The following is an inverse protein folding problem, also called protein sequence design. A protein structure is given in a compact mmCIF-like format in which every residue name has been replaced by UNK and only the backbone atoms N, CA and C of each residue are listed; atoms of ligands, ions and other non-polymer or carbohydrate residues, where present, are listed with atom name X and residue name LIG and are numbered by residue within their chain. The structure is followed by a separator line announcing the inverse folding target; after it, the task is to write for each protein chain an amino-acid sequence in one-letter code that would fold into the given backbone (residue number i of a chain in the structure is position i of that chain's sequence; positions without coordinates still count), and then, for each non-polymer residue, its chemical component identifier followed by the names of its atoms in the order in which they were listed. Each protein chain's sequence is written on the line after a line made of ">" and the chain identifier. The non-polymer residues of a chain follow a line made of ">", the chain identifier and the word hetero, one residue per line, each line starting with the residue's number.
data_IF_036243010738
#
_entry.id   IF_036243010738
#
_cell.length_a   1.000
_cell.length_b   1.000
_cell.length_c   1.000
_cell.angle_alpha   90.00
_cell.angle_beta   90.00
_cell.angle_gamma   90.00
#
_symmetry.space_group_name_H-M   'P 1'
#
loop_
_entity.id
_entity.type
_entity.pdbx_description
1 polymer ?
#
# COMPACT_ATOMS: atom_id res chain seq x y z
N UNK A 1 3.52 -11.91 -13.94
CA UNK A 1 3.44 -12.70 -15.39
C UNK A 1 2.21 -13.88 -15.48
N UNK A 2 2.31 -14.77 -14.35
CA UNK A 2 1.69 -15.84 -14.36
C UNK A 2 0.12 -15.26 -14.32
N UNK A 3 -0.66 -14.36 -13.57
CA UNK A 3 -1.74 -13.32 -14.34
C UNK A 3 -1.70 -13.46 -15.85
N UNK A 4 -0.94 -13.44 -16.27
CA UNK A 4 -0.95 -12.71 -17.60
C UNK A 4 -0.67 -14.30 -18.78
N UNK A 5 -0.32 -15.40 -18.12
CA UNK A 5 -0.54 -16.47 -18.70
C UNK A 5 -1.18 -17.36 -18.56
N UNK A 6 -2.01 -17.41 -17.62
CA UNK A 6 -2.74 -18.33 -17.15
C UNK A 6 -4.43 -18.03 -17.00
N UNK A 7 -4.35 -16.70 -16.59
CA UNK A 7 -5.79 -15.94 -16.17
C UNK A 7 -5.90 -15.16 -17.32
N UNK A 8 -7.70 -15.38 -17.74
CA UNK A 8 -8.44 -14.13 -18.73
C UNK A 8 -8.75 -13.29 -18.54
N UNK A 9 -8.37 -12.61 -16.87
CA UNK A 9 -8.53 -11.53 -16.92
C UNK A 9 -8.21 -10.26 -17.84
N UNK A 10 -9.02 -8.82 -17.65
CA UNK A 10 -8.57 -7.97 -18.63
C UNK A 10 -8.44 -6.75 -17.43
N UNK A 11 -7.42 -5.61 -17.56
CA UNK A 11 -7.01 -4.87 -17.08
C UNK A 11 -7.75 -4.15 -15.71
N UNK A 12 -9.33 -3.85 -16.32
CA UNK A 12 -10.26 -2.95 -15.72
C UNK A 12 -10.85 -4.03 -14.57
N UNK A 13 -10.58 -5.67 -14.71
CA UNK A 13 -10.97 -6.23 -13.69
C UNK A 13 -9.75 -6.69 -12.90
N UNK A 14 -8.70 -6.47 -13.08
CA UNK A 14 -6.88 -6.84 -12.14
C UNK A 14 -7.45 -5.58 -11.10
N UNK A 15 -8.02 -3.78 -11.73
CA UNK A 15 -7.75 -2.96 -10.50
C UNK A 15 -9.00 -2.94 -10.29
N UNK A 16 -10.65 -3.87 -10.39
CA UNK A 16 -11.63 -3.97 -9.59
C UNK A 16 -11.42 -5.44 -8.58
N UNK A 17 -9.40 -5.86 -8.73
CA UNK A 17 -9.60 -7.23 -7.82
C UNK A 17 -8.92 -6.41 -6.65
N UNK A 18 -8.16 -5.47 -7.08
CA UNK A 18 -7.11 -4.15 -6.77
C UNK A 18 -8.18 -3.70 -5.55
N UNK A 19 -8.92 -3.33 -5.71
CA UNK A 19 -10.04 -2.79 -4.76
C UNK A 19 -10.82 -3.76 -3.22
N UNK A 20 -11.01 -4.72 -3.98
CA UNK A 20 -11.40 -5.70 -2.77
C UNK A 20 -10.11 -5.71 -2.18
N UNK A 21 -8.26 -6.09 -2.48
CA UNK A 21 -7.60 -6.31 -1.97
C UNK A 21 -6.95 -5.06 -1.11
N UNK A 22 -7.79 -3.61 -1.35
CA UNK A 22 -7.35 -2.63 -0.29
C UNK A 22 -8.54 -2.43 0.92
N UNK A 23 -9.42 -3.77 0.55
CA UNK A 23 -10.45 -3.15 1.63
C UNK A 23 -10.02 -3.61 3.07
N UNK A 24 -9.19 -5.15 3.37
CA UNK A 24 -8.44 -5.31 5.06
C UNK A 24 -7.94 -4.10 5.17
N UNK A 25 -7.01 -3.39 4.47
CA UNK A 25 -6.35 -2.58 5.21
C UNK A 25 -7.54 -0.89 5.18
N UNK A 26 -8.31 -0.72 5.23
CA UNK A 26 -9.57 -0.36 5.76
C UNK A 26 -10.80 -0.16 7.19
N UNK A 27 -9.89 -1.72 7.79
CA UNK A 27 -10.53 -2.41 8.59
C UNK A 27 -9.34 -2.41 9.75
N UNK A 28 -8.35 -1.93 9.16
CA UNK A 28 -6.97 -2.38 10.20
C UNK A 28 -7.13 -1.84 11.67
N UNK A 29 -7.74 -0.90 12.29
CA UNK A 29 -8.47 -0.20 13.46
C UNK A 29 -8.89 -2.09 14.09
N UNK A 30 -9.66 -2.64 13.67
CA UNK A 30 -10.65 -3.83 14.09
C UNK A 30 -9.52 -4.63 14.59
N UNK A 31 -8.41 -4.69 13.54
CA UNK A 31 -7.86 -6.11 14.17
C UNK A 31 -6.56 -5.54 15.29
N UNK A 32 -7.08 -4.27 15.12
CA UNK A 32 -5.81 -3.50 15.88
C UNK A 32 -6.49 -3.64 17.37
N UNK A 33 -7.70 -3.43 17.65
CA UNK A 33 -8.30 -3.69 18.89
C UNK A 33 -8.63 -5.18 19.09
N UNK A 34 -8.74 -6.16 18.29
CA UNK A 34 -8.41 -8.01 18.48
C UNK A 34 -6.80 -7.90 18.99
N UNK A 35 -5.76 -7.67 18.47
CA UNK A 35 -4.98 -7.63 18.83
C UNK A 35 -4.12 -7.30 20.20
N UNK A 36 -5.12 -5.89 20.63
CA UNK A 36 -4.87 -5.17 21.85
C UNK A 36 -5.45 -6.02 23.03
N UNK A 37 -6.78 -6.23 23.03
CA UNK A 37 -7.81 -6.91 23.94
C UNK A 37 -8.37 -7.90 24.15
N UNK A 38 -7.48 -9.10 23.10
CA UNK A 38 -8.41 -10.38 22.92
C UNK A 38 -6.97 -11.35 23.17
N UNK A 39 -6.87 -11.84 24.10
CA UNK A 39 -5.43 -13.17 24.27
C UNK A 39 -6.20 -14.41 23.45
N UNK A 40 -5.40 -15.07 22.60
CA UNK A 40 -5.49 -16.55 22.45
C UNK A 40 -4.48 -16.87 22.49
N UNK A 41 -4.35 -18.15 22.73
CA UNK A 41 -3.94 -19.06 23.80
C UNK A 41 -2.91 -18.43 24.57
N UNK A 42 -3.71 -17.45 25.23
CA UNK A 42 -2.86 -17.13 26.34
C UNK A 42 -1.83 -15.71 26.06
N UNK A 43 -1.87 -15.14 24.91
CA UNK A 43 -0.44 -14.31 24.26
C UNK A 43 -1.48 -13.37 23.22
N UNK A 44 -1.55 -12.14 23.36
CA UNK A 44 -1.49 -10.88 22.44
C UNK A 44 -0.71 -10.98 21.31
N UNK A 45 1.16 -11.34 21.17
CA UNK A 45 1.46 -10.66 20.00
C UNK A 45 1.84 -11.71 19.12
N UNK A 46 2.14 -13.19 20.17
CA UNK A 46 2.57 -14.32 19.19
C UNK A 46 1.54 -14.95 18.91
N UNK A 47 0.36 -15.17 19.05
CA UNK A 47 -0.60 -15.89 18.37
C UNK A 47 -1.06 -15.01 17.12
N UNK A 48 -1.58 -13.80 17.40
CA UNK A 48 -1.77 -13.07 16.24
C UNK A 48 -1.01 -12.79 14.51
N UNK A 49 0.39 -13.21 15.23
CA UNK A 49 1.66 -12.88 14.41
C UNK A 49 1.75 -14.95 13.27
N UNK A 50 1.42 -15.89 14.63
CA UNK A 50 1.24 -16.99 13.97
C UNK A 50 -0.32 -17.33 13.15
N UNK A 51 -1.27 -16.51 13.24
CA UNK A 51 -2.50 -16.77 12.46
C UNK A 51 -2.11 -15.71 11.21
N UNK A 52 -1.34 -14.82 11.31
CA UNK A 52 -1.65 -13.99 10.30
C UNK A 52 -0.14 -14.87 9.13
N UNK A 53 0.78 -15.50 9.60
CA UNK A 53 1.55 -16.26 8.78
C UNK A 53 0.71 -17.60 8.17
N UNK A 54 -0.25 -18.09 9.47
CA UNK A 54 -0.74 -19.24 8.67
C UNK A 54 -1.80 -18.99 7.60
N UNK A 55 -2.17 -17.67 7.67
CA UNK A 55 -3.43 -17.00 6.81
C UNK A 55 -2.00 -16.69 4.92
N UNK A 56 -1.30 -15.91 5.33
CA UNK A 56 -0.01 -15.61 4.53
C UNK A 56 -0.20 -17.15 3.64
N UNK A 57 0.60 -18.21 4.75
CA UNK A 57 0.97 -19.55 3.84
C UNK A 57 0.03 -20.55 3.19
N UNK A 58 -1.28 -20.24 3.92
CA UNK A 58 -2.36 -20.65 3.01
C UNK A 58 -2.91 -19.88 1.98
N UNK A 59 -2.41 -18.50 2.05
CA UNK A 59 -2.87 -17.79 0.65
C UNK A 59 -1.34 -18.48 -0.56
N UNK A 60 -0.43 -18.49 -0.06
CA UNK A 60 0.95 -18.85 -0.75
C UNK A 60 0.76 -20.40 -1.21
N UNK A 61 0.24 -21.01 -0.45
CA UNK A 61 -0.11 -23.00 -0.72
C UNK A 61 -1.75 -22.60 -2.26
N UNK A 62 -2.93 -21.78 -1.78
CA UNK A 62 -3.42 -21.36 -2.62
C UNK A 62 -2.98 -21.37 -4.02
N UNK A 63 -2.06 -20.20 -4.04
CA UNK A 63 -1.65 -19.75 -5.47
C UNK A 63 -0.75 -20.99 -5.84
N UNK A 64 0.59 -21.38 -5.36
CA UNK A 64 1.02 -22.64 -5.97
C UNK A 64 -0.05 -23.59 -6.31
N UNK A 65 -1.21 -23.92 -5.34
CA UNK A 65 -1.97 -24.57 -6.27
C UNK A 65 -2.73 -24.68 -7.16
N UNK A 66 -3.07 -23.24 -7.52
CA UNK A 66 -3.85 -23.01 -8.53
C UNK A 66 -2.30 -22.41 -9.86
N UNK A 67 -1.68 -22.25 -9.79
CA UNK A 67 0.02 -22.21 -10.76
C UNK A 67 0.08 -24.06 -11.24
N UNK A 68 0.15 -24.79 -10.48
CA UNK A 68 0.30 -26.31 -10.53
C UNK A 68 -0.43 -27.01 -10.97
N UNK A 69 -1.92 -26.57 -10.91
CA UNK A 69 -3.44 -27.37 -11.28
C UNK A 69 -3.92 -28.47 -10.71
N UNK A 70 -3.37 -28.57 -9.63
CA UNK A 70 -3.83 -29.39 -8.30
C UNK A 70 -4.49 -29.28 -7.66
N UNK A 71 -5.16 -27.65 -7.80
CA UNK A 71 -6.16 -26.95 -7.02
C UNK A 71 -7.53 -26.69 -8.24
N UNK A 72 -8.31 -27.43 -8.50
CA UNK A 72 -9.12 -27.63 -9.21
C UNK A 72 -11.00 -27.47 -8.57
N UNK A 73 -11.22 -26.97 -7.73
CA UNK A 73 -12.38 -26.99 -6.58
C UNK A 73 -13.44 -25.33 -7.74
N UNK A 74 -12.56 -24.78 -8.07
CA UNK A 74 -12.61 -23.17 -8.33
C UNK A 74 -12.23 -23.21 -9.83
N UNK A 75 -12.33 -21.99 -10.18
CA UNK A 75 -12.17 -21.46 -11.67
C UNK A 75 -11.08 -20.56 -11.28
N UNK A 76 -9.30 -20.64 -11.76
CA UNK A 76 -7.89 -20.36 -11.68
C UNK A 76 -8.08 -18.89 -11.22
N UNK A 77 -8.85 -17.91 -11.69
CA UNK A 77 -9.31 -16.63 -11.25
C UNK A 77 -10.03 -16.52 -9.94
N UNK A 78 -11.19 -17.57 -9.79
CA UNK A 78 -11.39 -17.15 -8.15
C UNK A 78 -10.41 -18.09 -7.10
N UNK A 79 -9.51 -18.60 -7.40
CA UNK A 79 -8.26 -19.02 -6.61
C UNK A 79 -7.77 -18.28 -6.85
N UNK A 80 -6.93 -17.65 -7.57
CA UNK A 80 -6.22 -16.33 -7.76
C UNK A 80 -6.51 -15.08 -6.38
N UNK A 81 -8.14 -14.70 -6.67
CA UNK A 81 -8.56 -13.50 -5.70
C UNK A 81 -8.44 -14.30 -4.32
N UNK A 82 -8.99 -15.38 -4.23
CA UNK A 82 -9.19 -16.28 -3.02
C UNK A 82 -7.20 -16.45 -1.95
N UNK A 83 -6.36 -16.68 -3.19
CA UNK A 83 -5.27 -16.78 -2.55
C UNK A 83 -4.34 -14.98 -2.36
N UNK A 84 -4.93 -14.34 -3.33
CA UNK A 84 -4.05 -12.98 -2.98
C UNK A 84 -5.13 -12.44 -1.79
N UNK A 85 -6.12 -12.69 -1.44
CA UNK A 85 -6.97 -11.92 -0.38
C UNK A 85 -6.39 -12.61 1.14
N UNK A 86 -6.31 -13.63 1.17
CA UNK A 86 -5.77 -14.69 2.28
C UNK A 86 -4.08 -14.06 2.42
N UNK A 87 -3.68 -13.74 1.65
CA UNK A 87 -2.17 -13.36 1.80
C UNK A 87 -2.27 -11.89 2.50
N UNK A 88 -3.20 -11.00 2.28
CA UNK A 88 -2.96 -9.20 2.19
C UNK A 88 -4.47 -9.41 3.78
N UNK A 89 -4.90 -10.81 3.81
CA UNK A 89 -5.52 -10.69 5.55
C UNK A 89 -4.13 -11.10 6.77
N UNK A 90 -3.60 -12.04 6.56
CA UNK A 90 -2.30 -12.33 7.10
C UNK A 90 -1.39 -11.16 6.73
N UNK A 91 -1.16 -10.65 6.28
CA UNK A 91 -0.21 -9.05 6.35
C UNK A 91 -0.75 -8.33 6.92
N UNK A 92 -1.89 -7.76 6.52
CA UNK A 92 -2.41 -6.87 7.48
C UNK A 92 -2.38 -7.11 9.16
N UNK A 93 -3.10 -8.18 9.68
CA UNK A 93 -2.77 -8.86 10.96
C UNK A 93 -1.40 -8.91 11.45
N UNK A 94 -0.54 -9.12 10.70
CA UNK A 94 0.68 -9.22 11.23
C UNK A 94 1.32 -7.98 11.10
N UNK A 95 1.03 -6.50 10.41
CA UNK A 95 1.12 -5.19 10.08
C UNK A 95 1.18 -4.64 11.85
N UNK A 96 -0.42 -5.04 11.76
CA UNK A 96 -1.09 -4.04 12.79
C UNK A 96 -0.09 -4.72 14.28
N UNK A 97 0.16 -6.05 14.52
CA UNK A 97 0.80 -6.45 15.46
C UNK A 97 2.53 -5.55 15.64
N UNK A 98 3.15 -5.98 14.46
CA UNK A 98 4.03 -5.18 14.06
C UNK A 98 4.44 -3.11 14.78
N UNK A 99 3.29 -2.54 14.00
CA UNK A 99 2.68 -1.28 14.38
C UNK A 99 2.36 -1.52 16.15
N UNK A 100 1.98 -2.31 16.96
CA UNK A 100 1.82 -2.81 18.00
C UNK A 100 3.14 -2.56 18.79
N UNK A 101 3.67 -3.46 18.69
CA UNK A 101 5.19 -3.74 18.83
C UNK A 101 6.06 -2.44 19.06
N UNK A 102 6.14 -2.17 18.00
CA UNK A 102 6.93 -0.62 17.46
C UNK A 102 6.68 -0.19 18.27
N UNK A 103 5.86 0.35 19.05
CA UNK A 103 5.27 1.37 20.15
C UNK A 103 5.60 0.85 21.86
N UNK A 104 5.76 -0.36 21.68
CA UNK A 104 5.44 -1.12 23.20
C UNK A 104 7.38 -1.15 23.60
N UNK A 105 8.00 -1.35 22.84
CA UNK A 105 9.46 -1.56 22.88
C UNK A 105 10.48 -0.22 23.42
N UNK A 106 10.06 0.61 23.30
CA UNK A 106 10.35 1.88 23.98
C UNK A 106 9.71 2.13 25.05
N UNK A 107 10.64 1.85 26.18
CA UNK A 107 10.07 1.63 27.72
C UNK A 107 9.55 2.83 27.80
N UNK A 108 8.48 3.67 28.56
CA UNK A 108 8.44 4.87 29.16
C UNK A 108 8.91 5.52 30.28
N UNK A 109 9.16 4.44 31.16
CA UNK A 109 9.64 4.38 32.34
C UNK A 109 11.29 3.87 32.64
N UNK A 110 12.04 4.80 33.47
CA UNK A 110 13.41 4.48 33.58
C UNK A 110 13.87 3.20 34.55
N UNK A 111 14.47 2.44 34.96
CA UNK A 111 14.87 1.47 35.56
C UNK A 111 14.72 1.57 37.15
N UNK A 112 14.52 2.96 37.28
CA UNK A 112 13.88 3.54 38.88
C UNK A 112 12.63 3.62 39.02
N UNK A 113 11.14 3.18 37.75
CA UNK A 113 10.49 3.74 37.88
C UNK A 113 9.77 4.96 37.21
N UNK A 114 10.98 6.00 37.24
CA UNK A 114 10.50 7.50 36.73
C UNK A 114 9.78 7.44 35.43
N UNK A 115 9.38 8.42 35.61
CA UNK A 115 8.83 8.42 33.76
C UNK A 115 10.30 9.19 33.09
N UNK A 116 10.30 8.77 32.02
CA UNK A 116 11.50 8.90 30.86
C UNK A 116 10.73 10.43 30.63
N UNK A 117 11.99 11.42 30.34
CA UNK A 117 11.85 12.45 29.48
C UNK A 117 10.91 12.24 28.01
N UNK A 118 10.00 13.00 27.93
CA UNK A 118 8.81 13.11 26.56
C UNK A 118 9.77 12.66 24.98
N UNK A 119 11.23 13.84 25.28
CA UNK A 119 12.09 13.81 23.96
C UNK A 119 12.69 13.05 23.87
N UNK A 120 13.52 12.05 24.55
CA UNK A 120 13.90 11.03 24.50
C UNK A 120 13.14 10.02 23.73
N UNK A 121 12.02 9.65 24.66
CA UNK A 121 11.03 8.23 23.96
C UNK A 121 10.56 8.91 22.47
N UNK A 122 10.27 10.08 22.15
CA UNK A 122 9.74 10.28 20.67
C UNK A 122 11.21 10.50 19.57
N UNK A 123 12.69 10.38 20.37
CA UNK A 123 13.39 9.97 19.44
C UNK A 123 13.64 8.23 19.56
N UNK A 124 13.69 7.47 20.20
CA UNK A 124 13.72 6.28 20.06
C UNK A 124 12.82 5.83 19.52
N UNK A 125 11.49 6.29 19.22
CA UNK A 125 10.11 5.65 18.64
C UNK A 125 10.45 6.01 17.61
N UNK A 126 11.09 7.22 17.17
CA UNK A 126 11.20 7.68 15.80
C UNK A 126 11.98 6.60 14.78
N UNK A 127 13.74 6.03 15.58
CA UNK A 127 14.52 5.39 15.48
C UNK A 127 13.79 3.90 15.03
N UNK A 128 12.97 3.33 16.06
CA UNK A 128 12.34 1.45 16.08
C UNK A 128 11.52 2.24 14.51
N UNK A 129 10.78 3.33 14.20
CA UNK A 129 10.25 3.28 13.03
C UNK A 129 10.86 3.37 12.15
N UNK A 130 12.15 4.14 11.89
CA UNK A 130 13.31 3.74 10.57
C UNK A 130 13.91 2.68 10.47
N UNK A 131 14.25 1.81 11.56
CA UNK A 131 14.52 0.19 11.35
C UNK A 131 13.22 -0.28 10.78
N UNK A 132 11.85 -0.41 11.66
CA UNK A 132 10.94 -0.90 10.45
C UNK A 132 10.89 -0.92 9.35
N UNK A 133 11.01 0.33 8.34
CA UNK A 133 11.09 0.87 7.12
C UNK A 133 12.20 0.09 6.38
N UNK A 134 13.39 0.25 7.16
CA UNK A 134 14.61 -0.12 6.39
C UNK A 134 14.37 -1.83 6.75
N UNK A 135 14.13 -2.62 7.80
CA UNK A 135 13.34 -4.02 7.53
C UNK A 135 12.63 -3.94 5.98
N UNK A 136 11.42 -3.52 5.91
CA UNK A 136 10.56 -3.30 5.06
C UNK A 136 11.28 -3.34 3.58
N UNK A 137 11.92 -2.47 3.74
CA UNK A 137 12.82 -2.06 2.59
C UNK A 137 13.47 -3.36 1.67
N UNK A 138 14.31 -4.37 3.28
CA UNK A 138 15.25 -5.28 2.81
C UNK A 138 14.45 -6.17 2.48
N UNK A 139 13.09 -6.35 3.01
CA UNK A 139 12.27 -7.61 2.62
C UNK A 139 11.52 -7.21 1.34
N UNK A 140 11.55 -6.36 0.79
CA UNK A 140 10.85 -5.89 -0.45
C UNK A 140 11.73 -6.08 -1.08
N UNK A 141 13.22 -6.08 -1.11
CA UNK A 141 14.19 -6.25 -2.11
C UNK A 141 14.88 -7.72 -1.86
N UNK A 142 14.50 -8.83 -0.88
CA UNK A 142 14.91 -9.81 -1.05
C UNK A 142 13.62 -10.50 -2.06
N UNK A 143 12.61 -10.38 -1.99
CA UNK A 143 11.61 -10.52 -2.55
C UNK A 143 11.55 -10.46 -4.59
N UNK A 144 11.26 -9.35 -4.21
CA UNK A 144 11.02 -8.48 -5.65
C UNK A 144 12.30 -9.11 -6.83
N UNK A 145 13.91 -8.83 -6.34
CA UNK A 145 14.44 -9.37 -7.16
C UNK A 145 14.39 -11.27 -7.23
N UNK A 146 14.52 -11.75 -6.00
CA UNK A 146 14.66 -13.04 -6.16
C UNK A 146 13.69 -13.91 -6.79
N UNK A 147 12.36 -13.24 -6.26
CA UNK A 147 10.74 -14.23 -7.05
C UNK A 147 11.10 -13.86 -8.58
N UNK A 148 11.40 -12.67 -9.03
CA UNK A 148 11.77 -12.85 -10.54
C UNK A 148 12.65 -13.28 -11.08
N UNK A 149 14.23 -13.68 -10.65
CA UNK A 149 15.01 -14.18 -11.01
C UNK A 149 15.09 -15.72 -11.01
N UNK A 150 13.98 -16.50 -9.89
CA UNK A 150 13.94 -17.83 -9.67
C UNK A 150 12.68 -18.45 -10.37
N UNK A 151 11.46 -16.95 -11.16
CA UNK A 151 10.42 -17.61 -11.88
C UNK A 151 11.20 -17.38 -13.61
N UNK A 152 12.21 -17.57 -13.52
CA UNK A 152 13.20 -17.88 -15.03
C UNK A 152 13.28 -18.83 -15.11
N UNK A 153 13.55 -19.68 -14.04
CA UNK A 153 14.23 -21.13 -14.15
C UNK A 153 13.40 -22.20 -13.45
N UNK A 154 12.54 -21.57 -12.65
CA UNK A 154 11.45 -22.56 -12.10
C UNK A 154 10.37 -22.76 -12.27
N UNK A 155 9.58 -23.76 -12.54
CA UNK A 155 7.91 -23.32 -11.87
C UNK A 155 7.02 -22.39 -11.31
N UNK A 156 6.12 -22.04 -11.89
CA UNK A 156 6.04 -20.76 -10.75
C UNK A 156 5.11 -21.70 -9.55
N UNK A 157 4.59 -22.73 -9.57
CA UNK A 157 4.37 -23.82 -8.69
C UNK A 157 5.37 -23.93 -7.27
N UNK A 158 6.53 -23.97 -7.82
CA UNK A 158 7.90 -23.81 -7.14
C UNK A 158 8.42 -22.62 -6.61
N UNK A 159 8.30 -21.37 -7.20
CA UNK A 159 8.48 -20.42 -6.47
C UNK A 159 7.24 -19.71 -5.36
N UNK A 160 6.30 -19.79 -6.02
CA UNK A 160 5.48 -19.50 -4.95
C UNK A 160 5.30 -20.54 -3.37
N UNK A 161 5.78 -21.93 -3.65
CA UNK A 161 6.14 -22.29 -2.56
C UNK A 161 7.59 -22.14 -1.87
N UNK A 162 8.53 -21.46 -2.44
CA UNK A 162 9.68 -21.55 -2.05
C UNK A 162 8.93 -20.15 -0.95
N UNK A 163 8.04 -19.40 -1.54
CA UNK A 163 7.09 -18.18 -0.87
C UNK A 163 6.60 -18.37 0.75
N UNK A 164 6.93 -19.52 0.84
CA UNK A 164 6.29 -20.07 1.94
C UNK A 164 7.61 -19.40 3.16
N UNK A 165 8.84 -19.52 2.64
CA UNK A 165 9.65 -18.98 3.48
C UNK A 165 9.81 -17.74 4.08
N UNK A 166 8.69 -16.64 3.40
CA UNK A 166 8.62 -15.38 4.16
C UNK A 166 7.35 -15.95 5.14
N UNK A 167 6.28 -16.29 5.46
CA UNK A 167 5.27 -16.73 6.80
C UNK A 167 6.26 -17.61 7.79
N UNK A 168 7.28 -18.64 7.54
CA UNK A 168 7.84 -19.06 8.15
C UNK A 168 9.16 -18.29 8.93
N UNK A 169 9.55 -17.43 7.80
CA UNK A 169 10.43 -15.75 8.95
C UNK A 169 9.72 -15.46 9.95
N UNK A 170 8.56 -15.59 9.37
CA UNK A 170 7.79 -14.70 10.62
C UNK A 170 7.25 -15.48 12.29
N UNK A 171 6.85 -17.10 11.43
CA UNK A 171 6.79 -18.05 12.81
C UNK A 171 8.18 -17.93 13.61
N UNK A 172 9.56 -17.55 13.02
CA UNK A 172 10.35 -17.97 13.81
C UNK A 172 10.76 -16.50 14.50
N UNK A 173 10.49 -15.71 14.30
CA UNK A 173 10.41 -14.17 14.76
C UNK A 173 9.62 -14.33 16.33
N UNK A 174 8.61 -15.03 16.43
CA UNK A 174 7.67 -15.03 17.49
C UNK A 174 8.40 -16.27 18.89
N UNK A 175 9.60 -16.37 17.90
CA UNK A 175 10.54 -17.48 18.88
C UNK A 175 11.54 -16.21 20.21
N UNK A 176 12.17 -15.21 19.28
CA UNK A 176 12.57 -14.59 19.70
C UNK A 176 11.68 -13.11 20.77
N UNK A 177 10.53 -13.31 20.64
CA UNK A 177 9.79 -12.30 21.20
C UNK A 177 10.12 -12.83 23.11
N UNK A 178 11.11 -12.29 24.07
CA UNK A 178 10.77 -12.97 24.90
C UNK A 178 10.30 -12.56 26.13
N UNK A 179 9.24 -11.56 26.15
CA UNK A 179 8.34 -11.33 26.88
C UNK A 179 7.16 -10.01 26.70
N UNK A 180 6.00 -10.61 26.62
CA UNK A 180 4.39 -9.76 26.24
C UNK A 180 4.33 -8.67 27.53
N UNK A 181 4.89 -8.01 27.68
CA UNK A 181 4.85 -7.08 28.71
C UNK A 181 3.18 -6.06 28.75
N UNK A 182 2.03 -6.41 28.46
CA UNK A 182 0.63 -6.16 27.66
C UNK A 182 0.08 -6.16 29.10
N UNK A 183 -0.73 -4.64 29.29
CA UNK A 183 -1.46 -4.34 30.32
C UNK A 183 -2.89 -4.55 29.55
N UNK A 184 -3.87 -5.48 30.22
CA UNK A 184 -4.75 -5.48 29.26
C UNK A 184 -5.45 -4.90 28.56
N UNK A 185 -5.67 -3.69 27.85
CA UNK A 185 -6.58 -3.22 27.18
C UNK A 185 -8.15 -3.48 27.54
N UNK A 186 -8.95 -2.96 28.47
CA UNK A 186 -10.43 -3.14 28.11
C UNK A 186 -10.90 -3.04 26.52
N UNK A 187 -11.88 -3.48 26.18
CA UNK A 187 -12.28 -4.01 24.76
C UNK A 187 -13.51 -2.97 24.44
N UNK A 188 -12.77 -2.02 23.35
CA UNK A 188 -13.90 -0.90 23.13
C UNK A 188 -14.76 -1.57 22.04
N UNK A 189 -15.87 -1.82 22.94
CA UNK A 189 -17.16 -1.98 21.79
C UNK A 189 -17.58 -1.63 20.74
N UNK A 190 -17.42 0.07 21.37
CA UNK A 190 -17.92 1.01 19.95
C UNK A 190 -16.93 0.77 18.74
N UNK A 191 -15.55 0.53 18.74
CA UNK A 191 -14.67 0.34 17.78
C UNK A 191 -14.45 -1.20 17.09
N UNK A 192 -15.02 -1.97 18.42
CA UNK A 192 -15.08 -3.82 17.94
C UNK A 192 -16.00 -3.65 17.20
N UNK A 193 -17.68 -3.35 17.69
CA UNK A 193 -19.28 -3.70 16.95
C UNK A 193 -18.82 -3.10 15.99
N UNK A 194 -18.78 -1.83 15.78
CA UNK A 194 -18.54 -0.65 14.85
C UNK A 194 -18.55 -1.41 13.42
N UNK A 195 -16.91 -1.79 13.79
CA UNK A 195 -16.10 -2.79 12.68
C UNK A 195 -16.87 -4.42 12.16
N UNK A 196 -16.77 -5.04 13.21
CA UNK A 196 -17.72 -6.48 12.95
C UNK A 196 -18.93 -6.23 12.11
N UNK A 197 -20.05 -4.90 12.25
CA UNK A 197 -20.77 -4.82 11.82
C UNK A 197 -20.66 -4.37 9.94
N UNK A 198 -20.17 -3.19 10.35
CA UNK A 198 -19.08 -2.68 8.60
C UNK A 198 -18.66 -3.91 7.77
N UNK A 199 -18.14 -4.57 8.44
CA UNK A 199 -17.67 -6.43 8.06
C UNK A 199 -18.67 -6.91 7.40
N UNK A 200 -19.45 -7.01 8.29
CA UNK A 200 -20.40 -8.42 7.99
C UNK A 200 -21.67 -7.48 6.65
N UNK A 201 -21.76 -6.36 6.26
CA UNK A 201 -22.37 -5.27 5.73
C UNK A 201 -21.55 -5.22 4.13
N UNK A 202 -20.06 -5.41 4.62
CA UNK A 202 -19.52 -5.78 3.48
C UNK A 202 -19.13 -6.76 2.66
N UNK A 203 -19.63 -8.09 3.55
CA UNK A 203 -19.52 -9.26 3.19
C UNK A 203 -20.41 -9.63 2.19
N UNK A 204 -21.51 -9.10 2.88
CA UNK A 204 -22.77 -9.38 2.93
C UNK A 204 -23.40 -8.50 1.20
N UNK A 205 -22.98 -7.49 1.15
CA UNK A 205 -22.85 -6.71 -0.16
C UNK A 205 -22.41 -7.24 -1.31
N UNK A 206 -20.92 -7.95 -0.88
CA UNK A 206 -20.02 -8.66 -1.80
C UNK A 206 -20.55 -10.27 -2.43
N UNK A 207 -21.59 -10.48 -1.57
CA UNK A 207 -22.42 -12.09 -1.28
C UNK A 207 -23.69 -11.76 -2.29
N UNK A 208 -24.21 -10.91 -2.15
CA UNK A 208 -25.61 -10.86 -2.72
C UNK A 208 -25.38 -10.25 -4.06
N UNK A 209 -24.50 -10.10 -4.55
CA UNK A 209 -24.48 -9.83 -6.30
C UNK A 209 -24.83 -8.62 -6.48
N UNK A 210 -24.70 -7.63 -6.04
CA UNK A 210 -25.76 -5.97 -5.93
C UNK A 210 -24.99 -5.31 -7.56
N UNK A 211 -25.58 -4.91 -7.86
CA UNK A 211 -25.03 -4.13 -8.77
C UNK A 211 -23.73 -2.74 -8.19
N UNK A 212 -22.94 -2.71 -8.65
CA UNK A 212 -22.20 -1.30 -8.16
C UNK A 212 -21.26 -1.80 -6.64
N UNK A 213 -21.17 -2.75 -6.51
CA UNK A 213 -21.04 -3.27 -4.50
C UNK A 213 -19.89 -2.50 -4.60
N UNK A 214 -18.72 -1.52 -5.03
CA UNK A 214 -17.43 -1.74 -4.76
C UNK A 214 -17.81 -0.50 -5.14
N UNK A 215 -18.25 0.56 -5.55
CA UNK A 215 -18.97 1.78 -4.99
C UNK A 215 -19.78 2.06 -4.30
N UNK A 216 -20.69 1.04 -3.88
CA UNK A 216 -21.42 1.52 -2.80
C UNK A 216 -20.73 1.07 -1.52
N UNK A 217 -19.36 0.03 -1.38
CA UNK A 217 -18.71 0.03 -0.26
C UNK A 217 -17.88 1.29 0.00
N UNK A 218 -17.42 1.58 -1.14
CA UNK A 218 -16.55 3.08 -1.07
C UNK A 218 -17.06 4.10 -0.33
N UNK A 219 -18.32 4.34 -0.92
CA UNK A 219 -19.61 5.49 -0.24
C UNK A 219 -19.55 5.48 1.22
N UNK A 220 -20.19 3.84 1.63
CA UNK A 220 -20.32 3.63 2.77
C UNK A 220 -19.21 3.71 4.00
N UNK A 221 -17.75 3.46 3.39
CA UNK A 221 -16.44 3.23 3.98
C UNK A 221 -16.10 4.85 4.07
N UNK A 222 -16.21 5.61 3.28
CA UNK A 222 -16.45 6.85 3.13
C UNK A 222 -17.31 8.13 4.03
N UNK A 223 -18.80 7.64 4.23
CA UNK A 223 -19.71 7.93 5.07
C UNK A 223 -19.17 7.71 6.17
N UNK A 224 -18.81 6.74 6.81
CA UNK A 224 -18.35 6.11 8.14
C UNK A 224 -16.85 6.82 8.70
N UNK A 225 -15.38 7.00 7.56
CA UNK A 225 -14.62 7.77 7.99
C UNK A 225 -15.28 9.39 8.26
N UNK A 226 -15.86 9.94 7.28
CA UNK A 226 -16.23 11.12 6.85
C UNK A 226 -16.68 11.85 8.51
N UNK A 227 -17.74 10.71 9.02
CA UNK A 227 -18.08 10.67 10.62
C UNK A 227 -17.71 10.95 11.69
N UNK A 228 -16.67 10.10 11.58
CA UNK A 228 -15.57 9.70 12.27
C UNK A 228 -14.60 11.16 12.76
N UNK A 229 -14.12 12.19 11.44
CA UNK A 229 -13.43 13.11 11.21
C UNK A 229 -14.32 13.64 12.02
N UNK A 230 -15.51 14.18 11.37
CA UNK A 230 -16.69 15.19 12.23
C UNK A 230 -16.43 15.00 13.56
N UNK A 231 -16.59 13.74 14.02
CA UNK A 231 -17.17 13.46 15.62
C UNK A 231 -15.18 13.03 16.83
N UNK A 232 -13.86 13.23 15.84
CA UNK A 232 -12.95 13.27 16.61
C UNK A 232 -12.85 14.60 16.66
N UNK A 233 -12.65 15.69 15.80
CA UNK A 233 -12.14 16.54 15.50
C UNK A 233 -13.60 17.97 16.01
N UNK A 234 -14.58 17.33 16.75
CA UNK A 234 -15.97 18.16 17.34
C UNK A 234 -15.33 19.63 18.19
N UNK A 235 -14.74 18.89 18.98
CA UNK A 235 -13.86 19.50 20.44
C UNK A 235 -13.01 21.00 19.59
N UNK A 236 -12.67 20.52 18.31
CA UNK A 236 -11.45 21.72 18.19
C UNK A 236 -12.18 23.05 17.91
N UNK A 237 -11.18 24.39 17.39
CA UNK A 237 -11.66 25.17 17.71
C UNK A 237 -11.62 25.08 15.56
N UNK A 238 -12.62 26.07 15.46
CA UNK A 238 -13.45 26.22 14.25
C UNK A 238 -12.31 26.36 12.79
N UNK A 239 -10.93 27.42 13.36
CA UNK A 239 -10.23 27.38 12.70
C UNK A 239 -9.17 26.02 12.09
N UNK A 240 -8.90 25.16 13.11
CA UNK A 240 -7.99 23.87 13.40
C UNK A 240 -8.94 22.98 12.70
N UNK A 241 -10.13 22.75 13.09
CA UNK A 241 -10.57 21.96 12.42
C UNK A 241 -11.02 22.21 10.55
N UNK A 242 -10.87 23.65 10.26
CA UNK A 242 -10.72 23.88 8.69
C UNK A 242 -9.14 23.18 8.10
N UNK A 243 -8.29 23.29 9.05
CA UNK A 243 -7.09 23.27 8.28
C UNK A 243 -6.81 21.79 8.51
N UNK A 244 -7.52 20.99 8.84
CA UNK A 244 -7.84 19.95 9.30
C UNK A 244 -8.61 19.28 7.73
N UNK A 245 -9.64 19.80 7.37
CA UNK A 245 -10.65 19.16 6.69
C UNK A 245 -9.90 19.85 5.31
N UNK A 246 -9.07 20.63 5.06
CA UNK A 246 -8.23 21.22 3.44
C UNK A 246 -7.27 20.04 3.38
N UNK A 247 -6.11 19.54 4.55
CA UNK A 247 -5.56 19.37 4.41
C UNK A 247 -5.56 17.24 4.44
N UNK A 248 -6.96 17.03 4.77
CA UNK A 248 -7.61 15.65 4.89
C UNK A 248 -7.45 15.77 3.32
N UNK A 249 -8.38 16.55 2.66
CA UNK A 249 -9.00 16.66 1.04
C UNK A 249 -7.75 16.39 -0.25
N UNK A 250 -6.44 17.61 0.42
CA UNK A 250 -5.36 17.10 0.17
C UNK A 250 -4.54 15.89 -0.12
N UNK A 251 -4.64 15.10 1.08
CA UNK A 251 -4.06 14.06 1.40
C UNK A 251 -4.91 12.94 0.52
N UNK A 252 -6.00 12.85 0.22
CA UNK A 252 -6.99 12.20 -0.79
C UNK A 252 -6.62 12.25 -1.81
N UNK A 253 -6.63 13.63 -2.67
CA UNK A 253 -6.50 14.27 -3.72
C UNK A 253 -5.39 13.35 -3.97
N UNK A 254 -4.38 13.63 -3.39
CA UNK A 254 -2.86 12.84 -3.68
C UNK A 254 -2.96 11.43 -3.81
N UNK A 255 -3.07 10.30 -3.17
CA UNK A 255 -3.79 9.16 -2.77
C UNK A 255 -4.60 8.58 -3.95
N UNK A 256 -5.62 9.42 -4.49
CA UNK A 256 -7.09 8.90 -5.03
C UNK A 256 -6.18 9.30 -6.60
N UNK A 257 -4.94 9.87 -6.82
CA UNK A 257 -4.67 9.95 -8.78
C UNK A 257 -4.59 8.33 -8.81
N UNK A 258 -5.38 7.98 -10.17
CA UNK A 258 -5.39 6.97 -11.23
C UNK A 258 -4.27 6.41 -11.59
N UNK A 259 -4.12 5.04 -11.26
CA UNK A 259 -3.36 4.84 -12.21
C UNK A 259 -3.41 4.34 -14.00
N UNK A 260 -2.31 4.12 -14.34
CA UNK A 260 -2.58 3.69 -15.41
C UNK A 260 -3.03 1.60 -16.00
N UNK A 261 -2.85 0.96 -14.85
CA UNK A 261 -3.30 -0.10 -14.64
C UNK A 261 -2.55 -1.42 -15.47
N UNK A 262 -2.74 -2.71 -15.66
CA UNK A 262 -1.92 -3.62 -15.75
C UNK A 262 -1.85 -4.03 -17.69
N UNK A 263 -2.36 -3.07 -18.01
CA UNK A 263 -2.53 -2.91 -19.47
C UNK A 263 -1.19 -2.43 -20.18
N UNK A 264 -0.34 -1.69 -19.18
CA UNK A 264 1.08 -1.13 -19.47
C UNK A 264 1.49 -1.98 -19.30
N UNK A 265 1.79 -2.84 -18.33
CA UNK A 265 2.94 -4.22 -18.04
C UNK A 265 2.85 -5.29 -19.07
N UNK A 266 1.61 -5.76 -19.55
CA UNK A 266 1.42 -6.22 -20.70
C UNK A 266 2.31 -5.93 -21.85
N UNK A 267 1.99 -4.54 -22.61
CA UNK A 267 2.62 -3.66 -23.81
C UNK A 267 3.94 -4.25 -23.57
N UNK A 268 4.50 -4.08 -22.33
CA UNK A 268 6.38 -3.72 -21.93
C UNK A 268 6.46 -5.32 -22.69
N UNK A 269 5.80 -6.46 -21.88
CA UNK A 269 6.10 -7.65 -22.38
C UNK A 269 5.87 -8.18 -23.73
N UNK A 270 4.91 -7.75 -24.27
CA UNK A 270 4.48 -7.82 -25.40
C UNK A 270 5.72 -7.59 -26.84
N UNK A 271 5.27 -6.33 -26.43
CA UNK A 271 6.13 -5.49 -27.82
C UNK A 271 7.72 -4.70 -26.88
N UNK A 272 7.99 -4.56 -25.68
CA UNK A 272 9.00 -3.98 -25.69
C UNK A 272 10.49 -5.62 -24.76
N UNK A 273 9.91 -6.54 -25.00
CA UNK A 273 10.04 -7.74 -24.73
C UNK A 273 10.84 -7.50 -23.48
N UNK A 274 10.65 -6.85 -22.68
CA UNK A 274 11.13 -7.22 -21.42
C UNK A 274 10.22 -8.75 -20.48
N UNK A 275 11.53 -9.16 -19.85
CA UNK A 275 11.45 -10.47 -19.38
C UNK A 275 11.53 -10.91 -18.46
N UNK A 276 11.07 -11.71 -17.68
CA UNK A 276 10.79 -12.06 -15.89
C UNK A 276 12.40 -11.43 -15.30
N UNK A 277 13.21 -12.23 -15.87
CA UNK A 277 14.64 -11.80 -15.22
C UNK A 277 15.15 -10.25 -14.97
N UNK A 278 14.48 -9.32 -16.28
CA UNK A 278 15.06 -7.79 -16.48
C UNK A 278 13.86 -7.14 -15.32
N UNK A 279 12.71 -7.83 -15.07
CA UNK A 279 11.42 -7.41 -14.29
C UNK A 279 12.16 -7.29 -12.93
N UNK A 280 12.98 -8.31 -12.77
CA UNK A 280 13.10 -8.50 -11.18
C UNK A 280 14.65 -8.07 -11.09
N UNK A 281 15.22 -7.48 -12.05
CA UNK A 281 16.17 -6.38 -11.78
C UNK A 281 15.80 -5.63 -12.03
N UNK A 282 14.95 -4.98 -12.42
CA UNK A 282 14.01 -3.45 -12.07
C UNK A 282 13.53 -2.95 -10.87
N UNK A 283 13.32 -3.99 -10.25
CA UNK A 283 12.47 -4.01 -9.12
C UNK A 283 13.56 -3.76 -8.39
N UNK A 284 14.32 -4.93 -8.24
CA UNK A 284 15.36 -4.90 -7.15
C UNK A 284 16.52 -3.53 -7.42
N UNK A 285 17.09 -2.87 -8.43
CA UNK A 285 17.61 -1.90 -8.76
C UNK A 285 16.78 -0.61 -8.09
N UNK A 286 15.42 -0.53 -8.22
CA UNK A 286 14.21 0.33 -7.76
C UNK A 286 14.80 0.71 -6.20
N UNK A 287 14.57 -1.25 -5.33
CA UNK A 287 14.50 -0.70 -4.13
C UNK A 287 15.94 -0.48 -3.55
N UNK A 288 16.96 -0.80 -4.11
CA UNK A 288 18.63 -0.01 -3.76
C UNK A 288 18.39 1.17 -3.79
N UNK A 289 18.02 1.80 -4.99
CA UNK A 289 18.01 3.23 -5.28
C UNK A 289 17.16 3.94 -4.22
N UNK A 290 15.98 3.31 -3.54
CA UNK A 290 14.94 3.61 -2.95
C UNK A 290 15.29 4.01 -1.35
N UNK A 291 16.00 3.12 -1.23
CA UNK A 291 16.66 2.60 0.55
C UNK A 291 18.06 4.01 0.36
N UNK A 292 18.98 4.16 -0.99
CA UNK A 292 20.22 4.53 -1.02
C UNK A 292 19.07 5.93 -0.82
N UNK A 293 18.05 6.63 -1.51
CA UNK A 293 17.47 7.73 -1.26
C UNK A 293 16.99 8.10 0.00
N UNK A 294 16.00 7.29 0.79
CA UNK A 294 15.39 7.41 2.14
C UNK A 294 16.38 7.44 3.24
N UNK A 295 17.49 7.43 2.93
CA UNK A 295 18.72 7.79 3.54
C UNK A 295 19.30 8.93 3.60
N UNK A 296 20.16 9.44 2.62
CA UNK A 296 20.48 10.99 1.39
C UNK A 296 19.44 11.73 1.71
N UNK A 297 17.85 11.94 1.49
CA UNK A 297 16.96 12.72 1.70
C UNK A 297 16.25 12.33 2.92
N UNK A 298 16.44 11.27 3.90
CA UNK A 298 15.86 11.61 4.79
C UNK A 298 15.82 12.96 6.20
N UNK A 299 16.18 13.60 6.10
CA UNK A 299 16.76 15.11 6.78
C UNK A 299 16.10 15.96 6.31
N UNK A 300 16.37 16.84 5.02
CA UNK A 300 16.18 17.26 3.95
C UNK A 300 14.30 17.26 4.23
N UNK A 301 13.51 16.31 4.05
CA UNK A 301 12.03 16.04 4.06
C UNK A 301 11.77 16.79 5.28
N UNK A 302 12.17 17.12 6.10
CA UNK A 302 11.64 17.56 7.62
C UNK A 302 11.28 19.10 7.72
N UNK A 303 11.95 19.63 7.05
CA UNK A 303 12.46 21.09 6.81
C UNK A 303 11.44 21.77 6.22
N UNK A 304 10.80 21.35 4.92
CA UNK A 304 9.94 21.97 4.28
C UNK A 304 8.57 22.18 4.77
N UNK A 305 7.91 23.31 4.25
CA UNK A 305 6.39 23.16 4.15
C UNK A 305 5.38 21.58 3.42
N UNK A 306 4.39 20.95 3.88
CA UNK A 306 4.31 19.91 3.78
C UNK A 306 3.34 20.13 2.31
N UNK A 307 2.65 21.20 2.50
CA UNK A 307 1.90 21.93 1.12
C UNK A 307 2.99 22.26 0.18
N UNK A 308 4.01 22.65 0.26
CA UNK A 308 4.55 22.45 -0.93
C UNK A 308 5.54 21.38 -1.35
N UNK A 309 6.14 20.66 -0.30
CA UNK A 309 6.32 19.20 -0.54
C UNK A 309 5.84 18.48 -1.12
N UNK A 310 4.44 18.16 -1.13
CA UNK A 310 3.33 17.68 -1.97
C UNK A 310 3.01 18.27 -3.32
N UNK A 311 3.12 19.84 -3.43
CA UNK A 311 3.34 20.16 -4.57
C UNK A 311 4.66 19.86 -5.70
N UNK A 312 5.31 20.10 -5.46
CA UNK A 312 6.74 19.80 -6.42
C UNK A 312 6.81 17.79 -6.16
N UNK A 313 5.83 17.35 -5.70
CA UNK A 313 6.27 15.81 -5.73
C UNK A 313 5.19 15.71 -7.30
N UNK A 314 3.90 16.30 -6.77
CA UNK A 314 2.90 16.19 -7.63
C UNK A 314 3.45 16.52 -9.58
N UNK A 315 4.22 17.61 -9.25
CA UNK A 315 5.14 18.03 -10.85
C UNK A 315 6.28 17.24 -10.98
N UNK A 316 7.24 16.56 -10.11
CA UNK A 316 8.02 15.67 -10.22
C UNK A 316 7.47 13.94 -11.06
N UNK A 317 6.12 13.43 -10.11
CA UNK A 317 5.51 12.88 -10.51
C UNK A 317 5.23 12.72 -12.27
N UNK A 318 4.45 13.79 -12.65
CA UNK A 318 4.31 14.04 -13.73
C UNK A 318 5.04 13.99 -14.60
N UNK A 319 6.19 14.76 -14.28
CA UNK A 319 7.44 14.87 -15.34
C UNK A 319 8.56 13.32 -15.40
N UNK A 320 8.15 12.64 -14.40
CA UNK A 320 8.56 10.83 -14.24
C UNK A 320 7.37 10.15 -14.77
N UNK A 321 6.22 10.53 -15.20
CA UNK A 321 5.58 9.66 -16.27
C UNK A 321 6.01 9.95 -17.30
N UNK A 322 6.81 10.81 -17.77
CA UNK A 322 7.14 10.94 -19.51
C UNK A 322 8.01 10.28 -19.69
N UNK A 323 8.90 9.84 -19.48
CA UNK A 323 9.79 8.71 -20.42
C UNK A 323 8.74 7.32 -20.20
N UNK A 324 8.03 7.04 -19.45
CA UNK A 324 6.93 5.52 -20.19
C UNK A 324 5.74 6.45 -20.51
N UNK A 325 5.28 7.63 -20.83
CA UNK A 325 4.56 7.91 -22.02
C UNK A 325 5.50 8.14 -23.32
N UNK A 326 6.65 8.17 -23.18
CA UNK A 326 7.93 8.40 -24.39
C UNK A 326 8.14 7.22 -25.22
N UNK A 327 8.43 6.07 -24.37
CA UNK A 327 8.55 4.85 -24.14
C UNK A 327 7.33 3.83 -25.25
N UNK A 328 5.93 4.23 -25.00
CA UNK A 328 4.80 3.85 -25.81
C UNK A 328 5.32 4.34 -27.70
N UNK A 329 5.17 6.13 -27.78
CA UNK A 329 5.43 6.68 -28.69
C UNK A 329 7.13 6.53 -29.57
N UNK A 330 7.97 5.65 -29.09
CA UNK A 330 8.70 5.61 -29.70
C UNK A 330 10.11 6.19 -29.54
N UNK A 331 9.84 6.74 -28.02
CA UNK A 331 11.25 7.50 -27.52
C UNK A 331 12.43 6.00 -27.54
N UNK A 332 12.53 5.20 -27.55
CA UNK A 332 13.29 4.32 -27.37
C UNK A 332 14.36 4.15 -28.91
N UNK A 333 14.11 4.10 -29.89
CA UNK A 333 14.23 3.84 -30.97
C UNK A 333 15.53 5.39 -31.32
N UNK A 334 14.84 6.55 -30.69
CA UNK A 334 15.13 7.84 -31.32
C UNK A 334 16.62 7.52 -30.19
N UNK A 335 16.57 7.31 -28.92
CA UNK A 335 17.56 6.77 -27.89
C UNK A 335 18.67 6.09 -28.06
N UNK A 336 18.70 4.68 -29.36
CA UNK A 336 19.28 3.74 -29.48
C UNK A 336 20.03 4.62 -30.40
N UNK A 337 19.39 5.36 -31.58
CA UNK A 337 20.13 5.88 -32.92
C UNK A 337 20.93 7.23 -32.51
N UNK A 338 20.71 7.74 -31.46
CA UNK A 338 21.45 9.20 -31.21
C UNK A 338 22.29 8.78 -29.51
N UNK A 339 22.14 8.31 -28.61
CA UNK A 339 23.02 7.46 -27.61
C UNK A 339 23.58 6.24 -27.36
N UNK A 340 22.91 5.58 -28.14
CA UNK A 340 22.95 3.83 -28.37
C UNK A 340 22.70 2.73 -26.81
N UNK A 341 21.24 3.38 -26.32
CA UNK A 341 20.61 3.18 -25.43
C UNK A 341 19.31 2.96 -25.84
N UNK A 342 18.64 1.57 -25.75
CA UNK A 342 17.29 1.33 -26.05
C UNK A 342 16.18 1.59 -25.00
N UNK A 343 15.22 0.68 -25.29
CA UNK A 343 14.01 0.99 -23.93
C UNK A 343 14.65 0.34 -22.86
N UNK A 344 15.16 -0.83 -22.80
CA UNK A 344 15.86 -1.19 -20.99
C UNK A 344 16.48 -0.22 -20.44
N UNK A 345 17.19 0.60 -20.74
CA UNK A 345 17.81 1.55 -20.21
C UNK A 345 16.86 2.47 -19.59
N UNK A 346 16.04 2.86 -20.19
CA UNK A 346 15.00 4.28 -20.17
C UNK A 346 14.01 3.40 -18.78
N UNK A 347 14.23 2.29 -18.98
CA UNK A 347 12.91 1.75 -17.84
C UNK A 347 13.73 1.36 -16.92
N UNK A 348 15.08 1.26 -16.72
CA UNK A 348 16.25 1.08 -15.48
C UNK A 348 16.14 2.81 -14.70
N UNK A 349 16.27 3.23 -15.54
CA UNK A 349 16.34 5.35 -15.36
C UNK A 349 14.98 5.23 -14.77
N UNK A 350 14.05 5.70 -15.53
CA UNK A 350 12.40 5.69 -15.04
C UNK A 350 12.31 5.09 -13.58
N UNK A 351 12.81 3.49 -13.46
CA UNK A 351 12.23 3.06 -11.93
C UNK A 351 13.06 3.24 -10.97
N UNK A 352 14.37 3.87 -11.43
CA UNK A 352 15.56 4.59 -10.78
C UNK A 352 15.10 5.88 -10.15
N UNK A 353 14.38 6.42 -10.87
CA UNK A 353 14.33 7.79 -9.98
C UNK A 353 12.24 7.70 -9.78
N UNK A 354 12.03 7.28 -9.93
CA UNK A 354 10.06 7.00 -9.49
C UNK A 354 10.24 6.33 -8.31
N UNK A 355 10.93 5.40 -7.82
CA UNK A 355 10.53 5.19 -6.61
C UNK A 355 11.22 5.46 -5.42
N UNK A 356 12.49 6.27 -5.46
CA UNK A 356 12.45 7.08 -4.07
C UNK A 356 11.36 8.39 -4.13
N UNK A 357 11.07 8.67 -5.13
CA UNK A 357 9.76 9.59 -4.71
C UNK A 357 8.68 8.72 -4.39
N UNK A 358 8.10 7.70 -4.67
CA UNK A 358 7.14 7.12 -4.16
C UNK A 358 7.36 7.09 -2.48
N UNK A 359 8.52 6.44 -2.15
CA UNK A 359 8.40 6.41 -0.48
C UNK A 359 8.66 7.82 0.25
N UNK A 360 9.40 8.75 -0.60
CA UNK A 360 9.57 10.10 0.15
C UNK A 360 8.35 11.03 0.50
N UNK A 361 7.24 10.43 -0.69
CA UNK A 361 5.84 11.46 -0.82
C UNK A 361 5.01 10.86 0.66
N UNK A 362 5.32 9.80 1.45
CA UNK A 362 4.69 9.49 2.34
C UNK A 362 4.86 9.88 3.87
N UNK A 363 6.35 10.70 3.92
CA UNK A 363 6.91 11.52 5.02
C UNK A 363 5.97 12.74 5.30
N UNK A 364 5.89 13.40 4.25
CA UNK A 364 4.81 14.55 4.71
C UNK A 364 4.02 14.46 5.18
N UNK A 365 3.08 13.47 4.29
CA UNK A 365 1.95 13.12 4.44
C UNK A 365 1.97 12.60 5.96
N UNK A 366 2.54 11.60 6.45
CA UNK A 366 2.73 11.46 7.81
C UNK A 366 2.68 12.65 8.97
N UNK A 367 3.66 13.38 8.55
CA UNK A 367 4.21 14.36 9.46
C UNK A 367 2.88 15.59 9.79
N UNK A 368 2.50 15.85 8.50
CA UNK A 368 1.36 16.49 8.54
C UNK A 368 -0.10 15.91 8.91
N UNK A 369 -0.49 14.55 9.11
CA UNK A 369 -1.24 14.29 10.53
C UNK A 369 -1.09 14.35 11.39
N UNK A 370 0.46 14.06 11.79
CA UNK A 370 0.88 14.33 13.26
C UNK A 370 0.65 15.75 13.94
N UNK A 371 0.87 16.21 12.76
CA UNK A 371 0.78 18.27 13.32
C UNK A 371 -0.59 18.31 13.97
N UNK A 372 -1.81 17.90 13.00
CA UNK A 372 -2.85 18.17 13.10
C UNK A 372 -3.77 17.41 14.42
N UNK A 373 -3.14 16.36 14.91
CA UNK A 373 -3.55 15.17 16.11
C UNK A 373 -4.31 16.27 17.40
N UNK A 374 -5.11 15.95 17.27
CA UNK A 374 -6.29 16.47 18.42
C UNK A 374 -5.36 16.04 19.77
N UNK A 375 -5.40 16.50 20.86
CA UNK A 375 -4.91 16.08 22.38
C UNK A 375 -5.79 15.38 22.93
N UNK A 376 -5.57 14.03 23.58
CA UNK A 376 -6.41 12.93 23.66
C UNK A 376 -6.97 12.14 23.09
N UNK A 377 -6.55 11.99 21.58
CA UNK A 377 -7.32 11.40 20.82
C UNK A 377 -6.30 10.84 19.79
N UNK A 378 -4.81 11.22 19.53
CA UNK A 378 -3.71 10.76 18.75
C UNK A 378 -3.91 9.16 18.40
N UNK A 379 -4.37 8.08 18.84
CA UNK A 379 -3.82 7.09 18.77
C UNK A 379 -5.40 7.00 17.24
N UNK A 380 -7.19 7.37 18.17
CA UNK A 380 -8.20 6.93 17.04
C UNK A 380 -7.40 8.18 15.73
N UNK A 381 -7.15 8.87 15.81
CA UNK A 381 -6.52 10.07 14.85
C UNK A 381 -5.27 9.40 14.15
N UNK A 382 -4.59 8.99 14.06
CA UNK A 382 -3.63 8.06 13.23
C UNK A 382 -4.33 7.14 12.48
N UNK A 383 -5.20 6.17 13.80
CA UNK A 383 -5.57 5.17 12.90
C UNK A 383 -6.69 5.85 11.64
N UNK A 384 -7.48 6.94 12.26
CA UNK A 384 -8.30 7.40 11.33
C UNK A 384 -8.08 7.86 10.13
N UNK A 385 -6.77 8.51 9.99
CA UNK A 385 -6.44 8.85 9.11
C UNK A 385 -5.67 7.87 7.87
N UNK A 386 -5.28 7.01 8.62
CA UNK A 386 -4.28 6.23 8.12
C UNK A 386 -5.50 5.01 7.02
N UNK A 387 -6.97 4.58 7.86
CA UNK A 387 -8.01 4.43 6.89
C UNK A 387 -8.52 5.27 5.87
N UNK A 388 -8.84 6.76 6.00
CA UNK A 388 -8.46 7.45 4.64
C UNK A 388 -7.62 7.61 3.61
N UNK A 389 -6.33 7.25 4.23
CA UNK A 389 -5.18 6.97 2.93
C UNK A 389 -5.43 5.62 2.53
N UNK A 390 -5.81 5.05 2.66
CA UNK A 390 -6.39 3.47 2.56
C UNK A 390 -7.39 3.70 1.40
N UNK A 391 -8.59 4.35 1.96
CA UNK A 391 -9.57 4.49 1.43
C UNK A 391 -9.56 5.73 -0.05
N UNK A 392 -8.60 6.52 0.02
CA UNK A 392 -7.85 6.85 -1.40
C UNK A 392 -7.39 6.19 -2.05
N UNK A 393 -6.48 5.23 -2.01
CA UNK A 393 -6.04 4.15 -2.54
C UNK A 393 -7.45 3.48 -3.31
N UNK A 394 -8.44 3.07 -2.46
CA UNK A 394 -9.67 2.60 -2.95
C UNK A 394 -10.15 3.13 -4.19
N UNK A 395 -10.10 4.72 -3.97
CA UNK A 395 -10.58 5.83 -5.25
C UNK A 395 -9.64 5.45 -6.11
N UNK A 396 -8.43 5.40 -6.10
CA UNK A 396 -7.69 5.26 -7.23
C UNK A 396 -7.48 3.97 -8.15
N UNK A 397 -8.09 3.02 -7.22
CA UNK A 397 -8.07 1.47 -8.14
C UNK A 397 -9.25 1.43 -8.87
N UNK A 398 -10.51 2.42 -8.39
CA UNK A 398 -11.83 2.30 -8.89
C UNK A 398 -11.47 3.13 -9.84
N UNK A 399 -10.68 4.70 -10.02
CA UNK A 399 -10.66 5.46 -11.18
C UNK A 399 -10.17 4.85 -12.25
N UNK A 400 -8.97 3.80 -11.68
CA UNK A 400 -8.37 3.20 -12.81
C UNK A 400 -8.36 2.07 -13.68
N UNK A 401 -9.88 1.21 -12.58
CA UNK A 401 -10.54 0.63 -13.37
C UNK A 401 -11.80 1.47 -14.20
N UNK A 402 -11.96 2.40 -14.33
CA UNK A 402 -13.32 3.09 -14.96
C UNK A 402 -12.10 3.29 -16.67
N UNK A 403 -10.81 4.19 -16.03
CA UNK A 403 -10.13 4.62 -16.99
C UNK A 403 -9.89 3.24 -18.04
N UNK A 404 -9.40 2.41 -17.67
CA UNK A 404 -8.99 0.78 -18.47
C UNK A 404 -11.06 0.57 -18.98
N UNK A 405 -11.92 0.57 -18.39
CA UNK A 405 -13.36 0.40 -19.04
C UNK A 405 -13.30 1.55 -20.35
N UNK A 406 -12.99 2.40 -20.16
CA UNK A 406 -13.14 3.65 -20.99
C UNK A 406 -12.12 3.67 -22.25
N UNK A 407 -11.04 3.00 -21.69
CA UNK A 407 -9.69 3.13 -22.81
C UNK A 407 -9.28 1.24 -22.90
N UNK A 408 -9.79 0.49 -23.50
CA UNK A 408 -9.66 -0.94 -23.09
C UNK A 408 -8.30 -1.12 -23.64
N UNK A 409 -7.38 -1.33 -22.84
CA UNK A 409 -6.09 -2.10 -23.52
C UNK A 409 -5.93 -3.66 -22.70
N UNK A 410 -6.92 -4.39 -24.22
CA UNK A 410 -6.61 -5.99 -23.89
C UNK A 410 -4.98 -6.22 -24.63
N UNK A 411 -4.88 -7.64 -24.29
CA UNK A 411 -3.38 -8.61 -24.47
C UNK A 411 -3.42 -8.53 -26.10
N UNK A 412 -2.14 -8.11 -26.89
CA UNK A 412 -2.12 -7.58 -28.03
C UNK A 412 -2.99 -6.82 -28.83
N UNK A 413 -3.46 -5.90 -28.34
CA UNK A 413 -4.40 -4.50 -28.79
C UNK A 413 -4.03 -3.25 -28.01
N UNK A 414 -2.84 -2.44 -28.30
CA UNK A 414 -2.60 -1.64 -27.11
C UNK A 414 -2.58 0.08 -27.79
N UNK A 415 -3.73 0.33 -28.53
CA UNK A 415 -3.43 1.29 -29.32
C UNK A 415 -4.26 2.38 -28.22
N UNK A 416 -4.81 2.22 -27.45
CA UNK A 416 -5.64 3.33 -26.73
C UNK A 416 -4.46 3.70 -25.61
N UNK A 417 -3.42 2.61 -25.26
CA UNK A 417 -2.48 2.91 -24.19
C UNK A 417 -2.07 4.13 -24.19
N UNK A 418 -1.68 4.58 -25.01
CA UNK A 418 -1.00 6.27 -25.27
C UNK A 418 -1.47 7.13 -24.77
N UNK A 419 -3.32 7.25 -25.28
CA UNK A 419 -3.91 7.89 -24.58
C UNK A 419 -3.92 7.85 -23.03
N UNK A 420 -4.74 6.18 -22.25
CA UNK A 420 -4.73 6.03 -21.21
C UNK A 420 -3.20 6.48 -20.77
N UNK A 421 -2.27 6.33 -21.03
CA UNK A 421 -0.64 7.04 -20.37
C UNK A 421 -0.64 8.72 -20.12
N UNK A 422 -1.28 9.48 -21.25
CA UNK A 422 -1.66 10.73 -20.84
C UNK A 422 -2.64 11.31 -20.04
N UNK A 423 -3.96 10.83 -19.85
CA UNK A 423 -4.94 11.19 -19.49
C UNK A 423 -4.57 10.49 -17.52
N UNK A 424 -4.00 9.10 -17.43
CA UNK A 424 -3.56 8.86 -15.92
C UNK A 424 -2.48 10.11 -15.69
N UNK A 425 -1.51 10.19 -16.39
CA UNK A 425 -0.33 11.37 -16.39
C UNK A 425 -1.46 12.64 -16.13
N UNK A 426 -1.90 13.08 -16.80
CA UNK A 426 -2.78 14.64 -16.36
C UNK A 426 -3.30 13.89 -15.07
N UNK A 427 -4.07 13.63 -14.81
CA UNK A 427 -4.50 13.26 -13.67
C UNK A 427 -3.87 13.10 -12.51
N UNK A 428 -3.34 12.80 -12.68
CA UNK A 428 -1.82 12.53 -11.49
C UNK A 428 -1.36 13.55 -10.94
N UNK A 429 -1.28 14.41 -11.77
CA UNK A 429 -0.58 15.78 -11.83
C UNK A 429 -2.02 17.16 -11.51
N UNK A 430 -3.55 16.99 -12.14
CA UNK A 430 -4.22 18.00 -11.97
C UNK A 430 -5.01 17.46 -10.64
N UNK A 431 -5.14 16.25 -10.62
CA UNK A 431 -5.85 16.28 -8.93
C UNK A 431 -5.28 17.00 -7.49
N UNK A 432 -4.24 16.63 -7.74
CA UNK A 432 -3.05 16.82 -6.42
C UNK A 432 -2.93 18.36 -6.36
N UNK A 433 -2.62 18.79 -7.41
CA UNK A 433 -2.16 20.51 -7.59
C UNK A 433 -3.50 21.10 -7.69
N UNK A 434 -4.83 20.80 -8.33
CA UNK A 434 -6.02 21.76 -8.04
C UNK A 434 -6.57 21.64 -6.23
N UNK A 435 -6.22 20.22 -5.81
CA UNK A 435 -6.94 20.10 -4.20
C UNK A 435 -5.65 21.70 -3.47
N UNK A 436 -4.29 21.02 -3.82
CA UNK A 436 -2.93 22.19 -3.21
C UNK A 436 -3.98 23.50 -3.80
N UNK A 437 -4.11 24.04 -4.43
CA UNK A 437 -4.12 24.81 -5.37
C UNK A 437 -5.69 25.86 -4.99
N UNK A 438 -6.44 25.40 -4.32
CA UNK A 438 -7.94 25.32 -3.74
C UNK A 438 -7.40 25.41 -2.60
N UNK A 439 -7.02 24.45 -1.86
CA UNK A 439 -7.09 24.19 -0.62
C UNK A 439 -5.66 24.65 0.30
N UNK A 440 -4.60 24.75 -0.60
CA UNK A 440 -3.30 24.82 0.50
C UNK A 440 -3.25 26.18 1.25
N UNK A 441 -3.47 27.27 0.42
CA UNK A 441 -3.86 28.26 0.98
C UNK A 441 -4.02 28.73 2.33
N UNK A 442 -4.69 27.65 3.00
CA UNK A 442 -6.03 27.43 3.69
C UNK A 442 -5.37 26.72 4.68
N UNK A 443 -4.29 25.92 4.91
CA UNK A 443 -3.62 25.02 5.47
C UNK A 443 -2.90 25.34 6.43
#
# INVERSE_FOLDING_TARGET
>A
MWIKERLTLNPAELAGIGVWLTLPWTVKMVFGQLVDSVPIFGSQRRSYILIGAACTASGMMTLAGAAGGWLAFARPDQIYVLGAMLIVIGTVIQDVVADAMSTEVVARVDASGQPRPDEEVRAELGMVQLIGRLALSAGILAVAGLSGWLAGFLARETVFLLGLLVPASSAVGVLLIRSETTERRPLDWRILGGGIAFGLVVAGLALGGVPYVQEVIFLLSMAVICTMLVVVTRDLDAKTRRAILYTTIIIFAFRAAPGVGDGYFWWTLDVLKFDEAFYGTLRQTAAILAIAAMWIFSKQLTEYSVTWTLFWLAIAGAILSLPNIGLYFGLHYWTEANFGFGARTVAIIDAATTSPFAQLSMIPLLTLIAFYAPAGRRATWFALMASLMNLALVSGQLQTKYLNQAFPVLRGGYDQLGVLLIIAAALGFLLPIGAILLFGRRV
#
